data_IF_766448970780
#
_entry.id   IF_766448970780
#
_cell.length_a   1.000
_cell.length_b   1.000
_cell.length_c   1.000
_cell.angle_alpha   90.00
_cell.angle_beta   90.00
_cell.angle_gamma   90.00
#
_symmetry.space_group_name_H-M   'P 1'
#
loop_
_entity.id
_entity.type
_entity.pdbx_description
1 polymer ?
#
# COMPACT_ATOMS: atom_id res chain seq x y z
N UNK A 1 14.14 4.49 -7.01
CA UNK A 1 13.18 4.00 -6.07
C UNK A 1 13.41 4.35 -5.05
N UNK A 2 14.55 5.07 -3.98
CA UNK A 2 14.99 5.89 -2.85
C UNK A 2 13.99 6.70 -2.49
N UNK A 3 14.00 7.80 -3.22
CA UNK A 3 13.80 9.12 -2.63
C UNK A 3 12.09 9.01 -2.54
N UNK A 4 11.39 8.25 -3.30
CA UNK A 4 9.80 8.05 -3.44
C UNK A 4 9.65 7.64 -2.12
N UNK A 5 10.48 6.80 -1.30
CA UNK A 5 10.40 6.38 -0.03
C UNK A 5 11.01 7.26 1.10
N UNK A 6 11.29 7.60 0.74
CA UNK A 6 12.02 8.38 1.76
C UNK A 6 11.19 10.22 2.65
N UNK A 7 10.58 10.69 1.08
CA UNK A 7 9.02 11.62 1.52
C UNK A 7 8.39 10.66 2.09
N UNK A 8 7.47 9.44 1.36
CA UNK A 8 6.78 8.95 2.23
C UNK A 8 6.64 8.59 3.92
N UNK A 9 7.83 8.24 3.81
CA UNK A 9 8.10 7.88 5.20
C UNK A 9 8.39 8.70 6.16
N UNK A 10 9.00 10.82 5.71
CA UNK A 10 8.92 11.13 6.60
C UNK A 10 7.69 12.15 6.22
N UNK A 11 6.60 11.97 5.79
CA UNK A 11 5.47 12.23 5.62
C UNK A 11 4.41 11.26 6.88
N UNK A 12 4.79 9.97 6.51
CA UNK A 12 4.21 9.25 8.11
C UNK A 12 4.95 9.45 9.53
N UNK A 13 6.44 9.93 9.69
CA UNK A 13 6.80 10.58 11.05
C UNK A 13 5.87 11.68 11.48
N UNK A 14 5.95 13.06 10.33
CA UNK A 14 5.00 14.13 10.65
C UNK A 14 4.12 13.56 11.13
N UNK A 15 3.03 12.31 10.27
CA UNK A 15 1.76 11.87 10.77
C UNK A 15 1.39 11.36 12.24
N UNK A 16 2.67 10.92 12.90
CA UNK A 16 2.65 10.46 13.76
C UNK A 16 2.94 11.23 14.72
N UNK A 17 4.01 11.93 15.16
CA UNK A 17 4.86 13.28 15.94
C UNK A 17 3.43 14.31 15.92
N UNK A 18 2.54 14.15 15.20
CA UNK A 18 1.49 15.64 14.43
C UNK A 18 0.17 15.31 15.07
N UNK A 19 -0.72 16.21 15.47
CA UNK A 19 -1.95 16.06 15.92
C UNK A 19 -2.60 15.97 14.65
N UNK A 20 -3.29 15.20 13.72
CA UNK A 20 -4.06 15.57 12.25
C UNK A 20 -4.64 16.53 12.73
N UNK A 21 -5.71 17.22 13.30
CA UNK A 21 -5.90 18.47 13.68
C UNK A 21 -5.14 19.70 13.61
N UNK A 22 -4.39 19.28 14.06
CA UNK A 22 -3.30 20.40 13.51
C UNK A 22 -2.80 20.69 11.91
N UNK A 23 -2.33 19.31 11.34
CA UNK A 23 -2.14 19.25 10.47
C UNK A 23 -2.60 19.86 8.97
N UNK A 24 -4.43 20.50 9.25
CA UNK A 24 -4.91 21.08 8.30
C UNK A 24 -5.52 19.71 7.74
N UNK A 25 -5.12 18.76 7.67
CA UNK A 25 -5.55 17.45 6.39
C UNK A 25 -6.52 16.98 6.48
N UNK A 26 -7.15 17.13 5.59
CA UNK A 26 -8.95 15.98 5.27
C UNK A 26 -8.24 14.26 4.57
N UNK A 27 -7.77 13.71 5.87
CA UNK A 27 -7.36 12.32 5.46
C UNK A 27 -8.94 11.40 5.24
N UNK A 28 -9.07 10.86 4.48
CA UNK A 28 -9.66 9.62 4.45
C UNK A 28 -9.12 8.14 4.50
N UNK A 29 -9.96 6.94 5.03
CA UNK A 29 -9.25 5.45 4.49
C UNK A 29 -9.34 4.99 2.94
N UNK A 30 -8.80 6.34 2.08
CA UNK A 30 -8.36 6.00 0.96
C UNK A 30 -7.52 6.65 0.46
N UNK A 31 -6.63 5.55 -0.83
CA UNK A 31 -5.74 6.60 -1.33
C UNK A 31 -6.06 6.74 -2.84
N UNK A 32 -5.56 7.45 -3.43
CA UNK A 32 -5.37 7.98 -4.42
C UNK A 32 -4.05 7.95 -5.34
N UNK A 33 -3.92 6.13 -6.07
CA UNK A 33 -2.54 6.28 -7.12
C UNK A 33 -2.95 6.35 -8.51
N UNK A 34 -2.07 6.57 -8.76
CA UNK A 34 -1.85 6.67 -10.55
C UNK A 34 -0.78 5.55 -10.97
N UNK A 35 -1.76 5.14 -11.34
CA UNK A 35 -1.00 3.45 -12.02
C UNK A 35 -1.62 3.86 -13.65
N UNK A 36 -0.41 3.62 -14.56
CA UNK A 36 -0.62 3.65 -15.94
C UNK A 36 -1.40 5.16 -16.85
N UNK A 37 -0.98 6.32 -16.05
CA UNK A 37 -1.60 7.17 -16.10
C UNK A 37 -3.33 7.05 -16.11
N UNK A 38 -3.44 6.13 -14.98
CA UNK A 38 -4.89 5.92 -14.55
C UNK A 38 -4.84 6.24 -13.19
N UNK A 39 -5.82 7.05 -12.60
CA UNK A 39 -5.70 7.51 -11.24
C UNK A 39 -6.83 6.54 -10.98
N UNK A 40 -6.48 5.72 -9.81
CA UNK A 40 -7.35 4.79 -9.29
C UNK A 40 -7.41 5.34 -7.67
N UNK A 41 -8.64 5.02 -6.98
CA UNK A 41 -8.67 4.97 -5.83
C UNK A 41 -9.04 3.61 -5.37
N UNK A 42 -8.00 3.56 -4.23
CA UNK A 42 -7.64 2.35 -3.22
C UNK A 42 -8.73 2.62 -2.09
N UNK A 43 -9.80 1.84 -1.16
CA UNK A 43 -10.19 2.07 0.04
C UNK A 43 -9.39 1.03 0.91
N UNK A 44 -8.83 1.41 2.16
CA UNK A 44 -8.31 0.96 2.81
C UNK A 44 -8.87 0.29 3.72
N UNK A 45 -9.96 0.58 4.28
CA UNK A 45 -10.92 -0.61 4.72
C UNK A 45 -12.38 -0.62 3.48
N UNK A 46 -12.32 -1.87 3.66
CA UNK A 46 -13.72 -2.12 2.72
C UNK A 46 -15.11 -1.85 3.40
N UNK A 47 -15.60 -0.81 2.37
CA UNK A 47 -17.24 -0.33 2.37
C UNK A 47 -17.34 0.79 3.46
N UNK A 48 -15.91 1.33 4.04
CA UNK A 48 -15.52 2.36 4.91
C UNK A 48 -14.69 3.42 4.70
N UNK A 49 -14.21 4.02 3.32
CA UNK A 49 -13.23 4.61 2.56
C UNK A 49 -13.33 6.08 3.06
N UNK A 50 -14.59 6.24 3.48
CA UNK A 50 -15.03 7.50 3.86
C UNK A 50 -15.19 8.21 5.02
N UNK A 51 -14.63 6.77 6.33
CA UNK A 51 -14.04 7.12 7.62
C UNK A 51 -13.22 8.46 7.73
N UNK A 52 -13.04 9.42 8.62
CA UNK A 52 -12.22 10.65 8.43
C UNK A 52 -11.19 9.77 9.53
N UNK A 53 -10.25 10.21 9.23
CA UNK A 53 -8.60 9.85 9.61
C UNK A 53 -8.65 11.27 10.66
N UNK A 54 -8.75 10.71 12.07
CA UNK A 54 -8.08 10.95 13.09
C UNK A 54 -6.94 10.85 14.29
N UNK A 55 -6.72 12.07 15.47
CA UNK A 55 -5.83 11.42 16.29
C UNK A 55 -5.92 9.54 16.83
N UNK A 56 -6.87 9.11 16.68
CA UNK A 56 -7.58 7.92 17.64
C UNK A 56 -7.36 7.01 16.53
N UNK A 57 -7.55 7.17 15.39
CA UNK A 57 -7.45 5.58 14.25
C UNK A 57 -6.23 6.30 13.18
N UNK A 58 -5.49 7.31 13.33
CA UNK A 58 -4.20 7.85 12.32
C UNK A 58 -2.98 6.32 12.59
N UNK A 59 -2.97 6.08 13.56
CA UNK A 59 -2.23 4.80 14.07
C UNK A 59 -2.84 3.53 12.53
N UNK A 60 -4.10 3.19 12.86
CA UNK A 60 -4.53 2.27 12.17
C UNK A 60 -4.13 2.64 10.76
N UNK A 61 -4.59 3.92 10.08
CA UNK A 61 -4.66 4.13 8.98
C UNK A 61 -2.89 4.10 8.57
N UNK A 62 -2.11 4.66 8.90
CA UNK A 62 -0.98 4.31 8.98
C UNK A 62 -0.78 3.23 8.43
N UNK A 63 -0.99 1.72 9.48
CA UNK A 63 -0.75 0.50 9.07
C UNK A 63 -1.08 -0.02 8.04
N UNK A 64 -2.62 0.72 7.57
CA UNK A 64 -2.91 0.37 6.67
C UNK A 64 -2.43 0.72 4.67
N UNK A 65 -1.94 1.61 5.55
CA UNK A 65 -1.33 2.37 4.11
C UNK A 65 0.18 1.70 3.97
N UNK A 66 0.84 1.55 4.99
CA UNK A 66 2.12 0.88 4.99
C UNK A 66 1.91 -0.41 4.19
N UNK A 67 1.06 -1.65 4.75
CA UNK A 67 0.72 -2.38 4.59
C UNK A 67 0.31 -2.93 2.72
N UNK A 68 -0.58 -1.71 2.25
CA UNK A 68 -0.71 -1.65 1.15
C UNK A 68 0.34 -1.62 0.30
N UNK A 69 1.26 -0.43 0.28
CA UNK A 69 2.19 -0.43 0.19
C UNK A 69 3.33 -1.19 -0.04
N UNK A 70 3.78 -2.23 0.98
CA UNK A 70 4.60 -2.99 0.58
C UNK A 70 3.64 -4.34 -0.53
N UNK A 71 2.52 -4.49 -0.17
CA UNK A 71 1.90 -5.12 -0.88
C UNK A 71 1.65 -5.08 -2.62
N UNK A 72 1.37 -3.64 -2.88
CA UNK A 72 1.85 -3.27 -4.19
C UNK A 72 3.44 -3.43 -4.53
N UNK A 73 4.38 -3.23 -4.35
CA UNK A 73 5.54 -3.35 -4.34
C UNK A 73 6.07 -4.85 -4.37
N UNK A 74 5.61 -5.62 -3.43
CA UNK A 74 6.03 -7.28 -4.02
C UNK A 74 5.06 -7.82 -4.62
N UNK A 75 3.64 -7.32 -4.81
CA UNK A 75 2.52 -8.32 -5.78
C UNK A 75 2.90 -8.44 -7.62
N UNK A 76 3.76 -7.48 -8.50
CA UNK A 76 4.04 -7.54 -9.30
C UNK A 76 5.09 -8.45 -9.34
N UNK A 77 6.25 -8.68 -8.41
CA UNK A 77 7.43 -9.40 -8.50
C UNK A 77 6.92 -10.86 -8.02
N UNK A 78 6.03 -11.37 -7.11
CA UNK A 78 5.34 -12.36 -7.11
C UNK A 78 4.66 -12.82 -7.90
N UNK A 79 3.85 -12.04 -8.65
CA UNK A 79 3.24 -12.62 -9.44
C UNK A 79 4.06 -13.02 -11.19
N UNK A 80 5.24 -12.53 -11.30
CA UNK A 80 6.19 -12.35 -12.06
C UNK A 80 6.92 -13.86 -12.39
N UNK A 81 6.62 -14.43 -10.34
CA UNK A 81 7.94 -15.37 -9.70
C UNK A 81 6.44 -16.57 -10.61
N UNK A 82 4.94 -16.23 -10.09
CA UNK A 82 4.17 -17.48 -10.39
C UNK A 82 4.08 -17.19 -12.17
N UNK A 83 4.27 -16.66 -12.80
CA UNK A 83 4.18 -17.06 -14.10
C UNK A 83 5.25 -17.82 -14.65
N UNK A 84 6.59 -17.93 -13.92
CA UNK A 84 7.73 -18.59 -13.95
C UNK A 84 6.97 -20.09 -13.92
N UNK A 85 5.97 -20.41 -13.46
CA UNK A 85 5.01 -21.81 -12.97
C UNK A 85 4.05 -22.22 -14.23
N UNK A 86 4.10 -21.20 -15.11
CA UNK A 86 3.37 -21.38 -16.19
C UNK A 86 4.68 -21.85 -17.22
N UNK A 87 5.50 -21.50 -17.47
CA UNK A 87 6.49 -21.92 -17.77
C UNK A 87 7.13 -23.30 -17.91
N UNK A 88 7.27 -23.27 -17.35
CA UNK A 88 8.40 -24.58 -16.12
C UNK A 88 7.28 -25.61 -15.61
N UNK A 89 6.30 -26.56 -16.49
CA UNK A 89 5.74 -27.27 -15.40
C UNK A 89 6.34 -28.36 -14.60
N UNK A 90 5.95 -28.02 -13.12
CA UNK A 90 5.91 -28.17 -12.13
C UNK A 90 5.89 -30.05 -11.86
N UNK A 91 6.33 -31.04 -13.05
CA UNK A 91 6.55 -32.45 -13.12
C UNK A 91 7.17 -33.50 -14.36
N UNK A 92 8.35 -33.28 -14.29
CA UNK A 92 9.36 -33.96 -14.46
C UNK A 92 9.58 -35.04 -13.82
N UNK A 93 8.50 -36.45 -13.80
CA UNK A 93 8.69 -37.73 -12.86
C UNK A 93 10.11 -37.76 -13.19
N UNK A 94 11.38 -38.11 -12.41
CA UNK A 94 12.51 -38.09 -12.51
C UNK A 94 12.56 -39.35 -11.38
N UNK A 95 11.98 -40.82 -12.22
CA UNK A 95 12.70 -41.95 -11.45
C UNK A 95 13.74 -42.08 -11.37
N UNK A 96 14.75 -41.72 -10.75
CA UNK A 96 16.26 -42.45 -10.48
C UNK A 96 15.80 -43.73 -9.48
#
# INVERSE_FOLDING_TARGET
>A
MELIDLEFYKNLVILLENYIEKLYLDLTFSLNINEFDVNKMIELIPNDSNIRVTNKNKYEYIRLICQEKITRSIKQQINSFLGFYKIIPKKSNINI
#
